data_IF_412442651417
#
_entry.id   IF_412442651417
#
_cell.length_a   1.000
_cell.length_b   1.000
_cell.length_c   1.000
_cell.angle_alpha   90.00
_cell.angle_beta   90.00
_cell.angle_gamma   90.00
#
_symmetry.space_group_name_H-M   'P 1'
#
loop_
_entity.id
_entity.type
_entity.pdbx_description
1 polymer ?
#
# COMPACT_ATOMS: atom_id res chain seq x y z
N UNK A 1 25.61 -47.76 -6.57
CA UNK A 1 25.30 -46.28 -5.75
C UNK A 1 23.73 -46.38 -6.08
N UNK A 2 23.46 -46.76 -4.53
CA UNK A 2 21.44 -46.30 -4.75
C UNK A 2 21.37 -44.72 -4.26
N UNK A 3 20.84 -43.85 -5.46
CA UNK A 3 20.63 -42.67 -5.27
C UNK A 3 19.15 -42.69 -4.83
N UNK A 4 18.46 -41.94 -3.70
CA UNK A 4 16.92 -42.06 -3.42
C UNK A 4 16.77 -40.51 -3.44
N UNK A 5 15.61 -39.66 -3.15
CA UNK A 5 15.43 -38.54 -3.14
C UNK A 5 13.97 -39.18 -1.54
N UNK A 6 14.50 -38.16 -0.75
CA UNK A 6 13.55 -38.56 0.63
C UNK A 6 12.73 -37.02 0.45
N UNK A 7 11.11 -37.53 1.21
CA UNK A 7 10.06 -36.11 1.09
C UNK A 7 10.19 -36.12 2.20
N UNK A 8 9.97 -35.16 2.64
CA UNK A 8 9.19 -35.16 4.51
C UNK A 8 8.62 -33.75 4.57
N UNK A 9 7.12 -34.08 4.08
CA UNK A 9 5.70 -33.27 4.28
C UNK A 9 4.78 -33.67 5.02
N UNK A 10 3.93 -32.87 5.51
CA UNK A 10 2.42 -33.10 5.49
C UNK A 10 1.58 -32.96 4.40
N UNK A 11 -0.02 -33.21 4.37
CA UNK A 11 -1.11 -33.06 3.44
C UNK A 11 -1.25 -31.87 3.31
N UNK A 12 -0.60 -30.79 4.07
CA UNK A 12 -1.26 -29.08 3.50
C UNK A 12 0.39 -28.70 3.44
N UNK A 13 1.08 -29.53 2.67
CA UNK A 13 2.20 -29.22 2.09
C UNK A 13 3.77 -28.47 2.89
N UNK A 14 3.55 -28.80 4.15
CA UNK A 14 4.21 -28.36 5.36
C UNK A 14 5.76 -28.95 5.67
N UNK A 15 6.58 -28.80 5.35
CA UNK A 15 8.08 -29.38 5.59
C UNK A 15 8.06 -29.89 7.17
N UNK A 16 8.39 -31.21 7.81
CA UNK A 16 8.47 -31.76 9.50
C UNK A 16 9.95 -31.52 9.34
N UNK A 17 10.92 -31.02 8.33
CA UNK A 17 12.46 -30.53 8.65
C UNK A 17 12.23 -28.99 8.01
N UNK A 18 12.39 -28.21 8.76
CA UNK A 18 12.31 -26.87 8.99
C UNK A 18 13.94 -25.98 9.46
N UNK A 19 14.26 -25.07 9.03
CA UNK A 19 15.37 -24.02 9.59
C UNK A 19 14.58 -23.37 10.40
N UNK A 20 14.77 -23.12 11.42
CA UNK A 20 14.82 -22.17 12.81
C UNK A 20 15.20 -21.04 12.50
N UNK A 21 15.45 -20.11 12.71
CA UNK A 21 15.91 -18.99 13.44
C UNK A 21 16.07 -18.76 15.36
N UNK A 22 17.80 -18.23 15.54
CA UNK A 22 17.37 -18.49 17.21
C UNK A 22 16.39 -17.39 17.55
N UNK A 23 15.31 -16.90 17.63
CA UNK A 23 14.36 -15.91 17.94
C UNK A 23 13.00 -16.64 17.77
N UNK A 24 12.68 -17.42 17.14
CA UNK A 24 11.27 -17.67 16.68
C UNK A 24 11.32 -19.47 17.06
N UNK A 25 11.28 -19.70 18.65
CA UNK A 25 10.59 -21.63 18.58
C UNK A 25 9.48 -21.66 18.21
N UNK A 26 8.45 -20.61 18.30
CA UNK A 26 6.85 -20.69 18.12
C UNK A 26 6.20 -19.93 16.56
N UNK A 27 7.57 -19.95 15.74
CA UNK A 27 6.61 -19.50 14.46
C UNK A 27 7.73 -20.69 13.03
N UNK A 28 6.44 -21.33 12.31
CA UNK A 28 6.86 -22.05 11.08
C UNK A 28 7.38 -21.20 10.30
N UNK A 29 8.50 -21.01 10.45
CA UNK A 29 9.21 -20.11 8.86
C UNK A 29 9.81 -19.17 9.71
N UNK A 30 11.94 -19.36 9.35
CA UNK A 30 12.51 -18.73 9.01
C UNK A 30 13.51 -19.38 8.40
N UNK A 31 13.85 -18.90 7.15
CA UNK A 31 14.18 -19.46 5.56
C UNK A 31 15.96 -19.57 6.28
N UNK A 32 17.14 -20.34 6.19
CA UNK A 32 18.30 -20.25 5.74
C UNK A 32 18.99 -19.37 4.73
N UNK A 33 18.10 -18.39 4.13
CA UNK A 33 18.42 -17.50 3.12
C UNK A 33 19.43 -16.24 3.68
N UNK A 34 20.30 -15.52 3.54
CA UNK A 34 21.51 -15.43 3.64
C UNK A 34 21.99 -15.89 4.86
N UNK A 35 22.26 -16.82 5.20
CA UNK A 35 22.76 -18.40 6.43
C UNK A 35 22.88 -19.16 5.81
N UNK A 36 23.84 -19.62 6.78
CA UNK A 36 24.69 -20.82 7.03
C UNK A 36 24.50 -22.20 8.18
N UNK A 37 24.17 -23.05 7.85
CA UNK A 37 23.45 -24.44 8.50
C UNK A 37 25.13 -25.54 8.54
N UNK A 38 25.46 -25.99 9.76
CA UNK A 38 26.22 -27.42 9.58
C UNK A 38 25.49 -28.03 9.75
N UNK A 39 25.61 -29.41 9.83
CA UNK A 39 25.02 -30.52 10.17
C UNK A 39 26.25 -31.49 10.33
N UNK A 40 26.10 -32.78 11.51
CA UNK A 40 26.68 -33.70 11.56
C UNK A 40 25.94 -34.81 11.69
N UNK A 41 25.76 -35.84 11.00
CA UNK A 41 25.00 -37.27 11.07
C UNK A 41 26.31 -38.43 11.51
N UNK A 42 26.21 -39.06 12.14
CA UNK A 42 27.46 -40.47 12.17
C UNK A 42 28.37 -40.00 11.55
N UNK A 43 29.39 -38.94 12.05
CA UNK A 43 30.20 -38.82 12.08
C UNK A 43 30.68 -38.49 10.45
N UNK A 44 29.81 -38.35 9.41
CA UNK A 44 30.02 -37.19 8.33
C UNK A 44 29.23 -35.72 8.51
N UNK A 45 29.92 -34.56 8.15
CA UNK A 45 29.48 -33.39 8.36
C UNK A 45 29.27 -33.33 6.93
N UNK A 46 28.60 -31.96 7.24
CA UNK A 46 27.87 -31.15 5.42
C UNK A 46 27.50 -30.06 5.77
N UNK A 47 27.43 -28.69 5.00
CA UNK A 47 26.67 -27.59 5.28
C UNK A 47 25.51 -27.14 4.20
N UNK A 48 24.91 -26.43 4.36
CA UNK A 48 23.77 -25.88 3.93
C UNK A 48 23.78 -24.65 3.94
N UNK A 49 23.64 -23.86 2.56
CA UNK A 49 23.75 -22.66 2.35
C UNK A 49 22.79 -21.94 1.51
N UNK A 50 22.03 -20.64 2.48
CA UNK A 50 20.33 -20.47 1.70
C UNK A 50 21.30 -19.29 1.29
N UNK A 51 21.41 -19.29 -0.32
CA UNK A 51 22.55 -17.61 -1.34
C UNK A 51 20.96 -16.94 -1.12
N UNK A 52 21.01 -15.79 -2.09
CA UNK A 52 20.46 -14.76 -2.69
C UNK A 52 20.32 -15.22 -4.55
N UNK A 53 19.39 -14.83 -4.97
CA UNK A 53 19.79 -14.88 -6.26
C UNK A 53 19.21 -13.41 -6.73
N UNK A 54 19.84 -12.80 -8.25
CA UNK A 54 19.58 -11.92 -8.57
C UNK A 54 18.01 -11.82 -9.54
N UNK A 55 17.39 -11.12 -9.33
CA UNK A 55 16.09 -11.00 -9.47
C UNK A 55 16.11 -9.87 -11.18
N UNK A 56 15.22 -10.32 -12.18
CA UNK A 56 14.81 -9.52 -13.07
C UNK A 56 13.58 -9.58 -13.46
N UNK A 57 12.91 -7.86 -13.99
CA UNK A 57 11.54 -7.62 -14.38
C UNK A 57 11.32 -7.30 -15.54
N UNK A 58 10.55 -7.41 -16.24
CA UNK A 58 9.87 -7.43 -17.23
C UNK A 58 8.66 -7.14 -17.80
N UNK A 59 8.79 -5.90 -18.44
CA UNK A 59 7.14 -5.81 -19.03
C UNK A 59 7.15 -5.39 -20.49
N UNK A 60 6.67 -6.20 -21.22
CA UNK A 60 6.77 -6.48 -23.08
C UNK A 60 5.23 -6.48 -23.76
N UNK A 61 5.25 -5.81 -24.48
CA UNK A 61 4.09 -5.89 -25.36
C UNK A 61 4.38 -7.10 -26.49
N UNK A 62 3.37 -7.81 -26.76
CA UNK A 62 3.71 -8.87 -27.52
C UNK A 62 4.52 -8.93 -29.26
N UNK A 63 3.83 -7.14 -29.32
CA UNK A 63 3.76 -7.18 -30.92
C UNK A 63 4.78 -5.32 -30.85
N UNK A 64 5.27 -5.24 -29.65
CA UNK A 64 6.08 -4.09 -29.57
C UNK A 64 5.79 -2.93 -29.31
N UNK A 65 4.29 -2.36 -29.75
CA UNK A 65 3.75 -1.71 -29.79
C UNK A 65 2.24 -1.86 -28.71
N UNK A 66 1.96 -0.61 -27.60
CA UNK A 66 1.13 -0.93 -26.67
C UNK A 66 0.08 0.27 -26.72
N UNK A 67 -1.04 -0.52 -27.51
CA UNK A 67 -2.45 0.68 -27.64
C UNK A 67 -3.15 0.79 -26.29
N UNK A 68 -3.89 1.91 -25.97
CA UNK A 68 -4.34 2.32 -24.87
C UNK A 68 -5.65 1.02 -24.86
N UNK A 69 -5.86 0.70 -23.55
CA UNK A 69 -6.64 -0.66 -23.22
C UNK A 69 -6.02 -1.51 -23.77
N UNK A 70 -5.18 -1.77 -24.25
CA UNK A 70 -4.72 -3.27 -24.57
C UNK A 70 -3.44 -3.65 -23.56
N UNK A 71 -3.82 -4.74 -22.97
CA UNK A 71 -2.96 -5.89 -21.65
C UNK A 71 -1.86 -6.44 -22.28
N UNK A 72 -0.60 -6.07 -21.44
CA UNK A 72 0.49 -6.75 -21.32
C UNK A 72 1.13 -7.79 -20.61
N UNK A 73 1.85 -8.21 -20.63
CA UNK A 73 2.32 -9.12 -19.23
C UNK A 73 3.69 -8.44 -18.87
N UNK A 74 3.77 -8.40 -17.30
CA UNK A 74 4.43 -8.23 -16.00
C UNK A 74 4.98 -9.62 -15.76
N UNK A 75 6.16 -9.82 -15.63
CA UNK A 75 6.80 -11.20 -15.24
C UNK A 75 8.58 -10.88 -14.82
N UNK A 76 8.46 -10.93 -13.33
CA UNK A 76 9.44 -11.12 -12.05
C UNK A 76 9.82 -12.43 -12.42
N UNK A 77 11.10 -12.47 -12.08
CA UNK A 77 11.90 -13.72 -11.80
C UNK A 77 12.70 -13.79 -11.19
N UNK A 78 12.78 -14.46 -10.05
CA UNK A 78 13.25 -13.96 -8.75
C UNK A 78 13.11 -15.12 -7.73
N UNK A 79 14.41 -16.02 -7.24
CA UNK A 79 14.21 -17.36 -6.74
C UNK A 79 13.93 -17.09 -5.12
N UNK A 80 14.26 -15.53 -4.72
CA UNK A 80 14.66 -15.61 -3.49
C UNK A 80 13.04 -15.39 -3.18
N UNK A 81 11.98 -15.16 -3.51
CA UNK A 81 10.33 -15.28 -3.50
C UNK A 81 9.96 -16.65 -3.77
N UNK A 82 10.30 -17.37 -4.25
CA UNK A 82 9.74 -18.45 -4.20
C UNK A 82 10.55 -19.31 -2.95
N UNK A 83 9.70 -18.86 -1.79
CA UNK A 83 9.98 -20.05 -0.42
C UNK A 83 9.48 -21.29 -0.12
N UNK A 84 8.21 -21.70 -1.00
CA UNK A 84 7.91 -22.86 -0.58
C UNK A 84 7.90 -23.78 -1.85
N UNK A 85 8.72 -24.71 -2.67
CA UNK A 85 8.44 -25.25 -3.69
C UNK A 85 7.42 -26.07 -4.05
N UNK A 86 6.54 -26.15 -3.07
CA UNK A 86 5.26 -26.83 -3.22
C UNK A 86 4.19 -26.32 -2.83
N UNK A 87 3.86 -25.02 -3.13
CA UNK A 87 2.71 -24.36 -3.31
C UNK A 87 3.09 -22.89 -4.31
N UNK A 88 2.20 -22.68 -5.05
CA UNK A 88 2.51 -21.60 -5.67
C UNK A 88 2.52 -20.24 -4.91
N UNK A 89 3.48 -19.32 -5.21
CA UNK A 89 3.28 -18.05 -4.22
C UNK A 89 2.68 -17.10 -4.50
N UNK A 90 2.47 -16.07 -3.68
CA UNK A 90 1.52 -14.63 -4.01
C UNK A 90 2.09 -13.63 -3.51
N UNK A 91 2.77 -12.89 -4.17
CA UNK A 91 3.16 -11.33 -3.68
C UNK A 91 1.98 -10.42 -3.33
N UNK A 92 1.07 -10.69 -2.80
CA UNK A 92 0.07 -10.37 -2.27
C UNK A 92 0.21 -8.89 -1.66
N UNK A 93 0.08 -7.49 -1.84
CA UNK A 93 0.31 -6.09 -1.08
C UNK A 93 -0.30 -6.64 -0.24
N UNK A 94 -1.46 -7.24 0.60
CA UNK A 94 -1.84 -7.30 2.04
C UNK A 94 -0.86 -8.52 2.72
N UNK A 95 0.00 -9.53 2.40
CA UNK A 95 0.65 -9.93 2.46
C UNK A 95 2.09 -10.01 3.82
N UNK A 96 0.92 -10.48 4.87
CA UNK A 96 2.62 -10.18 5.87
C UNK A 96 4.11 -10.90 5.65
N UNK A 97 4.01 -12.25 4.69
CA UNK A 97 5.01 -12.68 4.38
C UNK A 97 5.71 -12.35 3.01
N UNK A 98 4.86 -11.22 2.67
CA UNK A 98 5.29 -10.44 1.32
C UNK A 98 6.46 -9.06 1.38
N UNK A 99 7.56 -9.20 1.55
CA UNK A 99 8.63 -7.58 2.05
C UNK A 99 8.38 -7.37 0.77
N UNK A 100 8.28 -7.34 -0.10
CA UNK A 100 8.55 -6.49 -1.26
C UNK A 100 7.39 -6.35 -2.25
N UNK A 101 6.99 -5.52 -2.61
CA UNK A 101 5.96 -5.71 -3.95
C UNK A 101 6.54 -4.93 -5.21
N UNK A 102 6.21 -5.11 -6.59
CA UNK A 102 6.97 -4.61 -7.46
C UNK A 102 5.60 -3.17 -7.26
N UNK A 103 6.11 -1.76 -8.21
CA UNK A 103 5.46 -0.60 -7.48
C UNK A 103 6.06 0.47 -8.81
N UNK A 104 4.99 0.62 -9.32
CA UNK A 104 5.35 1.76 -10.03
C UNK A 104 4.65 3.30 -9.42
N UNK A 105 5.66 4.39 -9.20
CA UNK A 105 5.57 5.61 -8.79
C UNK A 105 5.39 6.98 -10.00
N UNK A 106 4.55 7.48 -10.01
CA UNK A 106 4.26 8.42 -11.16
C UNK A 106 3.72 9.83 -10.08
N UNK A 107 4.86 10.84 -10.72
CA UNK A 107 4.46 12.00 -9.93
C UNK A 107 5.20 12.37 -8.25
N UNK A 108 4.31 12.75 -7.25
CA UNK A 108 4.55 12.90 -6.11
C UNK A 108 3.33 12.69 -5.45
N UNK A 109 2.82 11.24 -5.01
CA UNK A 109 1.52 10.97 -4.16
C UNK A 109 1.95 11.32 -2.71
N UNK A 110 0.72 11.48 -1.86
CA UNK A 110 0.67 11.75 -0.90
C UNK A 110 0.32 10.06 -0.08
N UNK A 111 1.55 9.53 0.75
CA UNK A 111 1.38 8.31 1.13
C UNK A 111 1.81 8.05 3.00
N UNK A 112 1.08 7.13 3.43
CA UNK A 112 1.09 7.01 5.17
C UNK A 112 2.50 7.64 5.25
N UNK A 113 3.48 7.24 4.92
CA UNK A 113 5.10 7.39 4.90
C UNK A 113 5.46 8.67 4.85
N UNK A 114 5.04 10.04 4.26
CA UNK A 114 4.88 11.20 3.73
C UNK A 114 5.81 12.05 4.84
N UNK A 115 6.51 11.54 5.98
CA UNK A 115 7.32 11.94 6.72
C UNK A 115 8.53 11.36 7.27
N UNK A 116 7.73 10.57 8.24
CA UNK A 116 8.12 9.47 9.22
C UNK A 116 6.95 8.78 9.82
N UNK A 117 6.58 7.52 9.56
CA UNK A 117 5.15 7.24 10.34
C UNK A 117 4.88 6.95 11.32
N UNK A 118 4.10 6.59 12.36
CA UNK A 118 3.86 6.21 13.49
C UNK A 118 2.48 5.41 13.65
N UNK A 119 1.96 4.46 13.96
CA UNK A 119 0.67 4.03 13.93
C UNK A 119 0.15 3.04 15.13
N UNK A 120 -0.63 3.12 15.99
CA UNK A 120 -1.54 2.64 17.07
C UNK A 120 -2.90 2.25 16.65
N UNK A 121 -3.43 1.32 17.22
CA UNK A 121 -4.20 0.48 17.38
C UNK A 121 -5.65 1.15 18.52
N UNK A 122 -6.80 1.28 17.82
CA UNK A 122 -7.68 2.12 18.76
C UNK A 122 -8.81 1.00 19.14
N UNK A 123 -9.22 0.83 20.28
CA UNK A 123 -10.37 -0.24 20.48
C UNK A 123 -11.86 0.05 19.99
N UNK A 124 -12.12 1.11 20.29
CA UNK A 124 -12.79 2.33 19.55
C UNK A 124 -12.67 3.78 19.07
N UNK A 125 -12.76 3.86 18.09
CA UNK A 125 -12.79 5.64 17.73
C UNK A 125 -14.15 5.90 17.20
N UNK A 126 -14.94 6.75 18.19
CA UNK A 126 -16.30 7.58 18.01
C UNK A 126 -15.74 8.74 17.86
N UNK A 127 -16.51 9.03 16.19
CA UNK A 127 -16.37 10.47 15.69
C UNK A 127 -18.13 10.99 15.59
N UNK A 128 -18.05 12.29 16.07
CA UNK A 128 -19.39 13.26 16.08
C UNK A 128 -19.01 14.28 15.00
N UNK A 129 -19.74 14.05 13.96
CA UNK A 129 -19.92 15.11 12.83
C UNK A 129 -20.43 16.33 13.10
N UNK A 130 -19.74 17.68 13.08
CA UNK A 130 -19.85 18.78 13.63
C UNK A 130 -20.84 19.41 11.94
N UNK A 131 -21.12 20.59 12.38
CA UNK A 131 -21.91 21.02 11.34
C UNK A 131 -20.96 21.41 10.16
N UNK A 132 -19.28 22.37 10.66
CA UNK A 132 -18.85 22.67 9.33
C UNK A 132 -18.52 21.03 8.59
N UNK A 133 -18.64 20.21 9.02
CA UNK A 133 -18.17 19.09 7.99
C UNK A 133 -16.51 18.30 8.63
N UNK A 134 -16.44 18.50 9.57
CA UNK A 134 -15.04 18.54 10.43
C UNK A 134 -15.76 16.97 11.33
N UNK A 135 -14.92 15.91 11.31
CA UNK A 135 -15.27 15.14 12.48
C UNK A 135 -14.88 15.38 14.04
N UNK A 136 -15.06 15.09 15.01
CA UNK A 136 -14.26 14.94 16.24
C UNK A 136 -14.52 14.04 16.82
N UNK A 137 -12.99 13.46 16.61
CA UNK A 137 -12.81 11.87 17.07
C UNK A 137 -12.44 11.80 18.46
N UNK A 138 -13.24 11.22 19.65
CA UNK A 138 -12.91 10.27 20.92
C UNK A 138 -12.01 8.84 20.86
N UNK A 139 -10.53 8.96 20.97
CA UNK A 139 -10.51 7.52 20.67
C UNK A 139 -10.39 7.20 21.75
N UNK A 140 -10.54 5.83 22.33
CA UNK A 140 -10.08 4.91 23.07
C UNK A 140 -9.29 3.74 22.89
N UNK A 141 -8.23 4.52 23.11
CA UNK A 141 -6.58 3.73 22.33
C UNK A 141 -6.72 2.29 23.08
N UNK A 142 -6.80 1.04 22.41
CA UNK A 142 -6.08 -0.10 22.78
C UNK A 142 -4.47 -0.14 23.39
N UNK A 143 -4.67 -0.80 24.77
CA UNK A 143 -3.08 0.01 25.45
C UNK A 143 -1.66 -0.27 24.45
N UNK A 144 -1.31 0.95 24.30
CA UNK A 144 0.16 1.21 24.38
C UNK A 144 0.37 0.29 23.26
N UNK A 145 0.13 0.21 21.63
CA UNK A 145 0.30 -0.18 20.78
C UNK A 145 1.40 0.59 19.49
N UNK A 146 2.34 0.96 19.84
CA UNK A 146 3.03 1.85 19.01
C UNK A 146 3.51 0.82 17.73
N UNK A 147 3.21 0.73 16.21
CA UNK A 147 3.96 -0.30 15.51
C UNK A 147 5.18 0.11 15.59
N UNK A 148 6.51 -0.91 15.46
CA UNK A 148 7.58 -0.79 14.52
C UNK A 148 6.90 -0.84 12.62
N UNK A 149 7.79 -0.11 12.05
CA UNK A 149 7.66 -0.08 10.76
C UNK A 149 8.72 -0.83 10.18
N UNK A 150 8.32 -2.28 9.73
CA UNK A 150 9.33 -3.47 9.50
C UNK A 150 9.34 -3.61 8.12
N UNK A 151 9.23 -2.36 6.87
CA UNK A 151 8.71 -2.47 5.47
C UNK A 151 10.38 -2.66 5.16
N UNK A 152 10.34 -3.42 4.00
CA UNK A 152 12.17 -3.56 3.30
C UNK A 152 11.64 -2.65 2.20
N UNK A 153 10.66 -2.07 1.64
CA UNK A 153 11.20 -1.65 0.06
C UNK A 153 10.35 -0.12 0.21
N UNK A 154 9.72 0.10 1.48
CA UNK A 154 8.79 1.26 2.03
C UNK A 154 9.38 2.60 0.72
N UNK A 155 10.73 2.80 1.05
CA UNK A 155 11.28 4.27 0.40
C UNK A 155 10.42 3.86 -1.31
N UNK A 156 10.30 2.92 -1.93
CA UNK A 156 10.00 2.97 -2.86
C UNK A 156 8.18 2.48 -3.16
N UNK A 157 7.67 1.70 -2.77
CA UNK A 157 6.43 1.05 -2.30
C UNK A 157 5.82 1.90 -1.97
N UNK A 158 5.74 2.82 -0.96
CA UNK A 158 5.05 3.64 0.26
C UNK A 158 4.09 2.45 0.77
N UNK A 159 4.48 1.24 1.19
CA UNK A 159 3.93 0.17 1.76
C UNK A 159 4.07 0.04 3.28
N UNK A 160 4.01 1.02 4.08
CA UNK A 160 4.22 0.44 5.66
C UNK A 160 4.06 -1.02 5.97
N UNK A 161 4.47 -1.33 6.61
CA UNK A 161 4.58 -2.99 7.24
C UNK A 161 4.47 -2.67 9.17
N UNK A 162 3.34 -2.43 9.41
CA UNK A 162 3.35 -2.24 10.57
C UNK A 162 3.17 -3.17 11.79
N UNK A 163 4.11 -3.35 12.49
CA UNK A 163 4.47 -4.39 13.84
C UNK A 163 4.28 -3.91 15.31
N UNK A 164 2.88 -4.23 15.83
CA UNK A 164 2.37 -3.80 16.63
C UNK A 164 2.95 -4.93 18.27
N UNK A 165 3.03 -3.93 19.66
CA UNK A 165 3.35 -5.16 20.22
C UNK A 165 2.83 -4.88 21.53
N UNK A 166 2.59 -5.81 22.56
CA UNK A 166 1.83 -5.49 23.38
C UNK A 166 1.98 -6.64 24.63
N UNK A 167 1.94 -6.03 25.90
CA UNK A 167 1.78 -7.31 27.06
C UNK A 167 0.07 -7.91 27.10
N UNK A 168 -0.85 -7.27 26.69
CA UNK A 168 -2.18 -8.21 26.30
C UNK A 168 -2.58 -7.67 24.89
N UNK A 169 -3.63 -9.13 25.23
CA UNK A 169 -4.61 -8.99 23.95
C UNK A 169 -4.93 -7.29 23.41
N UNK A 170 -4.99 -7.13 21.98
CA UNK A 170 -5.45 -6.11 21.74
C UNK A 170 -7.01 -6.63 20.81
N UNK A 171 -7.95 -5.75 21.28
CA UNK A 171 -9.25 -6.11 20.46
C UNK A 171 -9.60 -4.90 19.33
N UNK A 172 -10.08 -5.67 18.09
CA UNK A 172 -10.41 -3.99 17.48
C UNK A 172 -12.00 -4.41 17.31
N UNK A 173 -12.74 -3.58 18.20
CA UNK A 173 -14.06 -3.69 18.36
C UNK A 173 -14.76 -3.24 17.10
N UNK A 174 -16.39 -2.75 17.04
CA UNK A 174 -16.84 -2.29 15.72
C UNK A 174 -17.07 -1.18 15.97
N UNK A 175 -16.35 0.03 15.33
CA UNK A 175 -15.77 1.51 15.37
C UNK A 175 -13.93 1.31 15.68
N UNK A 176 -13.57 0.28 16.09
CA UNK A 176 -12.50 0.09 16.61
C UNK A 176 -11.24 0.74 15.16
N UNK A 177 -10.31 1.09 15.47
CA UNK A 177 -9.47 1.66 14.13
C UNK A 177 -8.06 1.16 14.33
N UNK A 178 -7.35 1.67 13.15
CA UNK A 178 -5.94 1.81 12.89
C UNK A 178 -5.82 3.35 12.53
N UNK A 179 -4.87 4.08 13.52
CA UNK A 179 -4.62 5.44 13.51
C UNK A 179 -3.13 5.51 12.90
N UNK A 180 -3.15 6.41 12.04
CA UNK A 180 -1.69 6.46 11.57
C UNK A 180 -1.07 8.15 11.46
N UNK A 181 -0.11 8.69 12.03
CA UNK A 181 0.68 9.65 12.17
C UNK A 181 1.61 9.58 11.24
N UNK A 182 1.70 10.42 9.94
CA UNK A 182 2.18 10.59 8.76
C UNK A 182 3.38 10.96 9.34
N UNK A 183 3.98 11.58 9.79
CA UNK A 183 5.33 12.75 9.56
C UNK A 183 5.08 13.86 9.07
N UNK A 184 3.92 14.09 8.59
CA UNK A 184 3.83 15.22 7.87
C UNK A 184 2.57 16.36 8.22
N UNK A 185 2.75 17.31 7.54
CA UNK A 185 1.98 18.81 7.61
C UNK A 185 0.78 18.81 6.16
N UNK A 186 -0.14 19.34 6.52
CA UNK A 186 -1.18 19.41 5.60
C UNK A 186 -0.44 20.13 4.70
N UNK A 187 0.73 21.02 4.71
CA UNK A 187 1.55 21.74 3.27
C UNK A 187 1.57 20.77 2.68
N UNK A 188 2.16 19.70 3.37
CA UNK A 188 3.07 18.39 2.06
C UNK A 188 2.11 17.84 1.56
N UNK A 189 0.95 17.51 2.14
CA UNK A 189 -0.68 17.23 1.28
C UNK A 189 -0.71 18.23 0.09
N UNK A 190 -1.24 19.13 0.60
CA UNK A 190 -1.55 20.31 -0.59
C UNK A 190 -0.62 20.66 -1.61
N UNK A 191 0.59 20.23 -1.83
CA UNK A 191 1.30 19.87 -2.86
C UNK A 191 1.53 18.72 -3.47
N UNK A 192 0.46 17.93 -3.37
CA UNK A 192 0.24 16.78 -3.73
C UNK A 192 -1.41 17.02 -4.46
N UNK A 193 -2.05 17.58 -3.73
CA UNK A 193 -3.79 17.38 -4.07
C UNK A 193 -3.95 19.03 -5.08
N UNK A 194 -5.11 19.37 -5.19
CA UNK A 194 -5.21 20.42 -6.50
C UNK A 194 -6.78 20.83 -5.95
N UNK A 195 -6.98 21.94 -5.78
CA UNK A 195 -8.51 22.55 -5.44
C UNK A 195 -8.92 22.52 -6.70
N UNK A 196 -10.55 21.79 -7.23
CA UNK A 196 -11.59 21.58 -7.97
C UNK A 196 -12.10 22.50 -8.25
N UNK A 197 -12.15 23.25 -6.90
CA UNK A 197 -13.10 24.27 -6.63
C UNK A 197 -12.79 25.65 -7.73
N UNK A 198 -13.47 25.69 -8.65
CA UNK A 198 -13.25 27.25 -9.77
C UNK A 198 -13.33 28.37 -8.90
N UNK A 199 -13.85 28.75 -7.60
CA UNK A 199 -14.50 30.21 -7.14
C UNK A 199 -12.74 30.82 -7.02
N UNK A 200 -12.99 31.78 -7.64
CA UNK A 200 -11.68 33.11 -7.50
C UNK A 200 -10.29 32.49 -7.79
N UNK A 201 -10.42 31.32 -8.73
CA UNK A 201 -9.43 30.81 -9.69
C UNK A 201 -9.26 31.51 -11.11
N UNK A 202 -7.63 31.86 -11.92
CA UNK A 202 -7.89 32.30 -12.99
C UNK A 202 -7.79 31.37 -14.04
N UNK A 203 -8.49 31.42 -15.61
CA UNK A 203 -8.18 30.23 -16.83
C UNK A 203 -6.19 29.74 -16.77
N UNK A 204 -5.47 30.23 -16.07
CA UNK A 204 -4.73 29.58 -16.45
C UNK A 204 -3.77 29.11 -15.11
N UNK A 205 -4.56 28.93 -14.13
CA UNK A 205 -4.41 28.77 -12.80
C UNK A 205 -5.04 27.53 -12.21
N UNK A 206 -6.23 27.35 -12.43
CA UNK A 206 -7.27 26.56 -12.58
C UNK A 206 -7.04 25.11 -12.64
N UNK A 207 -7.07 23.82 -11.71
CA UNK A 207 -6.96 22.64 -12.01
C UNK A 207 -8.19 22.29 -12.57
N UNK A 208 -8.29 21.52 -13.61
CA UNK A 208 -8.96 20.71 -14.26
C UNK A 208 -8.64 18.94 -14.10
N UNK A 209 -9.96 18.74 -12.63
CA UNK A 209 -9.34 17.11 -12.48
C UNK A 209 -10.19 16.97 -11.82
N UNK A 210 -9.18 15.54 -10.68
CA UNK A 210 -10.22 15.11 -9.73
C UNK A 210 -9.15 14.77 -8.68
N UNK A 211 -9.22 14.93 -7.48
CA UNK A 211 -8.61 13.98 -6.27
C UNK A 211 -9.23 12.22 -6.06
N UNK A 212 -8.15 11.67 -5.71
CA UNK A 212 -8.45 10.59 -5.59
C UNK A 212 -7.77 9.82 -4.21
N UNK A 213 -8.33 9.20 -3.45
CA UNK A 213 -7.57 8.11 -2.54
C UNK A 213 -8.08 6.67 -3.15
N UNK A 214 -6.83 6.07 -2.73
CA UNK A 214 -6.50 5.09 -2.70
C UNK A 214 -6.09 3.99 -1.55
N UNK A 215 -6.60 3.00 -1.08
CA UNK A 215 -6.26 1.85 -0.18
C UNK A 215 -6.06 0.59 -0.08
N UNK A 216 -5.58 -0.03 1.01
CA UNK A 216 -5.74 -1.33 1.12
C UNK A 216 -5.42 -1.44 2.29
N UNK A 217 -6.45 -2.06 3.15
CA UNK A 217 -6.34 -2.72 4.57
C UNK A 217 -6.33 -3.78 4.74
N UNK A 218 -6.41 -4.70 3.62
CA UNK A 218 -6.62 -6.39 3.54
C UNK A 218 -5.52 -6.89 4.42
N UNK A 219 -4.47 -6.33 4.79
CA UNK A 219 -3.49 -7.12 5.59
C UNK A 219 -4.09 -6.96 7.18
N UNK A 220 -5.50 -6.42 7.41
CA UNK A 220 -6.39 -6.38 8.87
C UNK A 220 -7.27 -8.11 8.94
N UNK A 221 -7.45 -8.83 7.72
CA UNK A 221 -8.26 -10.13 7.11
C UNK A 221 -7.31 -11.12 7.73
N UNK A 222 -7.82 -11.45 8.45
CA UNK A 222 -7.29 -13.12 8.83
C UNK A 222 -5.70 -12.86 9.53
N UNK A 223 -5.70 -12.45 10.10
CA UNK A 223 -4.64 -11.61 11.56
C UNK A 223 -3.82 -12.71 11.93
N UNK A 224 -3.05 -13.65 11.77
CA UNK A 224 -2.35 -14.58 12.25
C UNK A 224 -3.04 -15.44 13.55
N UNK A 225 -3.71 -16.30 13.09
CA UNK A 225 -4.62 -17.26 13.91
C UNK A 225 -5.59 -16.51 15.42
N UNK A 226 -5.96 -14.92 15.29
CA UNK A 226 -6.73 -14.16 15.63
C UNK A 226 -8.13 -15.22 15.53
N UNK A 227 -8.82 -15.36 16.67
CA UNK A 227 -10.33 -16.13 16.80
C UNK A 227 -11.19 -14.83 16.90
N UNK A 228 -11.79 -14.20 15.66
CA UNK A 228 -12.64 -13.48 15.58
C UNK A 228 -13.15 -12.90 13.99
N UNK A 229 -13.92 -12.13 13.82
CA UNK A 229 -14.55 -11.82 12.57
C UNK A 229 -14.01 -10.74 11.91
N UNK A 230 -13.55 -10.97 10.58
CA UNK A 230 -12.53 -10.30 9.68
C UNK A 230 -13.58 -8.55 9.62
N UNK A 231 -12.69 -7.76 9.69
CA UNK A 231 -13.34 -6.32 9.43
C UNK A 231 -13.90 -6.31 8.03
N UNK A 232 -14.95 -5.87 7.69
CA UNK A 232 -16.00 -6.44 6.51
C UNK A 232 -16.26 -5.16 6.31
N UNK A 233 -15.89 -3.45 6.24
CA UNK A 233 -15.37 -2.25 5.85
C UNK A 233 -15.07 -1.42 6.37
N UNK A 234 -14.67 -0.56 6.00
CA UNK A 234 -13.77 0.73 6.30
C UNK A 234 -14.13 2.19 5.95
N UNK A 235 -14.37 2.90 7.09
CA UNK A 235 -14.79 4.60 7.01
C UNK A 235 -13.30 5.09 7.19
N UNK A 236 -12.58 5.88 6.09
CA UNK A 236 -11.45 6.65 5.70
C UNK A 236 -11.38 8.04 6.40
N UNK A 237 -10.68 8.43 7.08
CA UNK A 237 -10.51 9.98 7.44
C UNK A 237 -9.15 10.06 7.28
N UNK A 238 -8.99 11.92 7.20
CA UNK A 238 -7.89 12.64 7.04
C UNK A 238 -8.07 13.18 8.62
N UNK A 239 -7.24 12.95 9.33
CA UNK A 239 -7.24 13.50 10.61
C UNK A 239 -6.11 14.72 10.82
N UNK A 240 -6.06 15.70 11.85
CA UNK A 240 -5.75 16.76 11.81
C UNK A 240 -5.34 17.34 13.04
N UNK A 241 -4.16 17.61 13.86
CA UNK A 241 -4.15 18.79 14.82
C UNK A 241 -4.06 20.00 14.19
N UNK A 242 -4.91 20.55 14.84
CA UNK A 242 -4.94 22.14 14.12
C UNK A 242 -3.73 23.13 15.02
N UNK A 243 -3.20 22.65 16.15
CA UNK A 243 -2.00 23.01 16.72
C UNK A 243 -0.53 23.00 16.37
N UNK A 244 -0.67 21.81 15.44
CA UNK A 244 0.33 21.48 14.54
C UNK A 244 1.31 19.98 15.63
N UNK A 245 0.85 19.55 16.59
CA UNK A 245 0.84 18.97 17.51
C UNK A 245 0.90 17.27 17.22
N UNK A 246 1.95 16.45 17.21
CA UNK A 246 1.83 14.73 16.59
C UNK A 246 0.17 14.59 16.71
N UNK A 247 -0.16 13.55 15.89
CA UNK A 247 -1.42 12.81 16.11
C UNK A 247 -1.68 11.51 16.64
N UNK A 248 -0.43 11.13 17.02
CA UNK A 248 0.20 10.26 18.02
C UNK A 248 1.14 10.69 19.08
N UNK A 249 0.74 10.60 20.37
CA UNK A 249 1.87 11.52 21.06
C UNK A 249 3.03 10.26 21.73
N UNK A 250 3.91 11.21 22.24
CA UNK A 250 5.07 9.63 22.63
C UNK A 250 5.36 8.76 23.48
N UNK A 251 3.97 8.57 24.07
CA UNK A 251 3.59 7.52 24.50
C UNK A 251 2.97 6.43 23.67
N UNK A 252 3.01 6.85 22.37
CA UNK A 252 2.08 6.09 21.67
C UNK A 252 0.57 5.86 21.68
N UNK A 253 0.14 6.86 22.19
CA UNK A 253 -1.35 6.86 22.42
C UNK A 253 -2.09 8.26 21.02
N UNK A 254 -3.06 7.99 20.32
CA UNK A 254 -3.57 9.11 19.23
C UNK A 254 -4.47 10.18 20.30
N UNK A 255 -4.27 10.78 20.74
CA UNK A 255 -4.52 12.28 20.95
C UNK A 255 -5.99 12.41 20.52
N UNK A 256 -6.55 12.89 21.72
CA UNK A 256 -8.21 13.31 21.91
C UNK A 256 -8.63 14.57 20.88
N UNK A 257 -9.74 14.77 20.90
CA UNK A 257 -10.45 15.32 20.01
C UNK A 257 -9.77 15.80 18.71
N UNK A 258 -9.18 14.78 18.09
CA UNK A 258 -8.66 14.95 16.98
C UNK A 258 -9.45 15.37 15.74
N UNK A 259 -9.20 16.42 15.16
CA UNK A 259 -10.43 16.71 13.42
C UNK A 259 -10.26 15.63 12.83
N UNK A 260 -11.11 15.56 11.79
CA UNK A 260 -11.04 14.88 11.19
C UNK A 260 -12.44 14.90 9.69
N UNK A 261 -11.41 14.71 8.51
CA UNK A 261 -12.77 14.69 7.72
C UNK A 261 -12.67 13.27 6.67
N UNK A 262 -13.76 12.89 6.68
CA UNK A 262 -14.05 12.37 6.01
C UNK A 262 -14.24 12.00 4.42
N UNK A 263 -13.04 10.85 3.77
CA UNK A 263 -12.50 10.82 2.28
C UNK A 263 -12.86 9.94 1.99
N UNK A 264 -13.15 8.69 2.35
CA UNK A 264 -14.11 7.56 2.01
C UNK A 264 -14.87 6.66 2.87
N UNK A 265 -16.32 6.36 2.50
CA UNK A 265 -16.56 5.15 3.10
C UNK A 265 -16.93 3.82 2.51
N UNK A 266 -15.89 2.55 2.67
CA UNK A 266 -16.27 1.45 1.63
C UNK A 266 -16.59 0.70 2.53
N UNK A 267 -17.13 -0.07 1.51
CA UNK A 267 -18.06 -1.65 2.33
C UNK A 267 -16.83 -2.84 1.66
N UNK A 268 -15.70 -2.47 1.33
CA UNK A 268 -14.05 -3.60 1.24
C UNK A 268 -13.05 -2.71 2.39
N UNK A 269 -12.34 -3.48 2.04
CA UNK A 269 -10.70 -3.09 3.23
C UNK A 269 -9.70 -2.81 1.81
N UNK A 270 -9.97 -2.82 0.56
CA UNK A 270 -9.57 -2.16 -0.77
C UNK A 270 -10.17 -1.21 -1.17
N UNK A 271 -9.98 0.17 -1.68
CA UNK A 271 -10.86 0.38 -2.53
C UNK A 271 -10.38 1.93 -3.14
N UNK A 272 -10.28 2.22 -4.10
CA UNK A 272 -9.87 3.61 -4.74
C UNK A 272 -11.17 4.36 -5.09
N UNK A 273 -11.20 5.32 -4.35
CA UNK A 273 -12.50 6.74 -4.20
C UNK A 273 -12.10 8.35 -5.04
N UNK A 274 -12.96 8.20 -6.18
CA UNK A 274 -12.84 9.57 -5.74
C UNK A 274 -13.51 10.71 -4.70
N UNK A 275 -12.52 11.59 -4.38
CA UNK A 275 -12.82 12.25 -3.05
C UNK A 275 -13.77 13.82 -3.76
N UNK A 276 -14.30 14.16 -4.76
CA UNK A 276 -14.93 15.14 -4.96
C UNK A 276 -16.37 15.26 -4.67
N UNK A 277 -16.29 14.48 -3.88
CA UNK A 277 -18.08 13.74 -3.67
C UNK A 277 -18.36 15.20 -2.68
N UNK A 278 -19.78 15.38 -2.54
CA UNK A 278 -20.94 16.49 -1.38
C UNK A 278 -20.51 14.98 -0.46
N UNK A 279 -20.09 15.73 0.90
CA UNK A 279 -21.02 14.74 2.41
C UNK A 279 -22.35 15.21 2.38
N UNK A 280 -22.62 14.18 3.45
CA UNK A 280 -24.01 13.96 3.76
C UNK A 280 -24.55 15.73 4.68
N UNK A 281 -23.97 16.17 4.45
CA UNK A 281 -24.29 17.96 5.50
C UNK A 281 -24.27 18.64 4.09
N UNK A 282 -23.88 18.59 3.31
CA UNK A 282 -24.26 19.46 1.70
C UNK A 282 -22.68 20.21 1.32
N UNK A 283 -21.91 20.01 1.66
CA UNK A 283 -20.24 20.19 2.06
C UNK A 283 -19.01 19.30 0.98
N UNK A 284 -18.90 20.17 0.20
CA UNK A 284 -17.48 19.69 -0.71
C UNK A 284 -16.23 19.66 -0.05
N UNK A 285 -15.73 18.74 -0.55
CA UNK A 285 -14.51 17.99 0.24
C UNK A 285 -13.54 19.11 -0.29
N UNK A 286 -13.49 19.88 -0.93
CA UNK A 286 -12.24 21.20 -0.90
C UNK A 286 -12.80 22.10 -0.41
N UNK A 287 -13.51 22.46 0.13
CA UNK A 287 -13.95 23.33 1.42
C UNK A 287 -13.48 23.41 2.75
N UNK A 288 -13.72 21.58 2.90
CA UNK A 288 -12.87 20.82 3.88
C UNK A 288 -11.32 21.30 3.98
N UNK A 289 -10.85 20.40 3.07
CA UNK A 289 -9.57 20.08 2.89
C UNK A 289 -8.86 21.26 2.99
N UNK A 290 -9.27 22.30 1.84
CA UNK A 290 -8.03 23.56 1.69
C UNK A 290 -8.92 24.43 2.93
N UNK A 291 -8.88 24.55 3.61
CA UNK A 291 -9.52 25.38 4.72
C UNK A 291 -8.55 25.11 5.99
N UNK A 292 -8.06 23.98 5.89
CA UNK A 292 -7.33 22.96 7.03
C UNK A 292 -5.82 23.79 7.08
N UNK A 293 -5.15 24.86 8.43
CA UNK A 293 -4.17 25.94 8.68
C UNK A 293 -2.30 24.46 7.84
N UNK A 294 -2.08 24.83 6.93
CA UNK A 294 -0.72 24.37 5.91
C UNK A 294 0.18 24.02 7.26
N UNK A 295 0.25 24.26 8.46
CA UNK A 295 1.09 23.53 9.52
C UNK A 295 0.33 22.84 10.54
N UNK A 296 -0.74 22.41 10.50
CA UNK A 296 -1.21 21.23 11.02
C UNK A 296 -0.56 20.38 10.79
N UNK A 297 -0.54 19.43 11.70
CA UNK A 297 -0.13 17.76 11.44
C UNK A 297 -1.34 17.02 11.02
N UNK A 298 -0.90 16.41 9.99
CA UNK A 298 -2.05 15.37 9.32
C UNK A 298 -1.89 13.82 10.02
N UNK A 299 -2.69 12.84 9.67
CA UNK A 299 -2.81 11.76 10.02
C UNK A 299 -3.94 10.93 9.48
N UNK A 300 -3.96 9.96 9.26
CA UNK A 300 -5.16 8.81 9.10
C UNK A 300 -5.95 7.90 10.20
N UNK A 301 -7.44 7.96 9.89
CA UNK A 301 -8.04 6.90 10.82
C UNK A 301 -8.57 6.23 10.14
N UNK A 302 -7.99 5.44 10.22
CA UNK A 302 -9.35 4.35 9.64
C UNK A 302 -10.15 3.29 10.63
N UNK A 303 -11.08 3.30 10.41
CA UNK A 303 -12.69 2.96 11.09
C UNK A 303 -13.04 1.80 10.59
N UNK A 304 -12.52 0.53 11.16
CA UNK A 304 -13.37 -0.24 10.92
C UNK A 304 -14.73 -0.62 11.08
N UNK A 305 -15.65 -1.32 10.45
CA UNK A 305 -16.35 -2.23 10.70
C UNK A 305 -16.46 -3.83 11.22
N UNK A 306 -17.01 -4.39 12.35
CA UNK A 306 -16.63 -5.55 12.42
C UNK A 306 -17.72 -6.76 12.64
N UNK A 307 -18.21 -7.77 12.57
CA UNK A 307 -19.03 -8.50 12.92
C UNK A 307 -19.41 -9.16 14.56
N UNK A 308 -18.36 -8.72 15.37
CA UNK A 308 -17.96 -9.65 16.58
C UNK A 308 -18.11 -8.44 17.78
N UNK A 309 -17.39 -8.87 18.98
CA UNK A 309 -16.70 -8.58 20.00
C UNK A 309 -15.25 -8.37 19.83
N UNK A 310 -14.71 -8.56 18.82
CA UNK A 310 -12.91 -8.39 18.95
C UNK A 310 -12.27 -9.10 17.76
N UNK A 311 -11.47 -8.44 17.14
CA UNK A 311 -10.51 -9.02 16.10
C UNK A 311 -9.05 -8.74 16.93
N UNK A 312 -8.97 -9.91 17.62
CA UNK A 312 -7.60 -9.90 18.46
C UNK A 312 -6.61 -9.50 17.12
N UNK A 313 -5.84 -8.28 17.69
CA UNK A 313 -4.96 -8.57 16.71
C UNK A 313 -3.60 -8.90 17.11
N UNK A 314 -3.70 -9.46 18.40
CA UNK A 314 -2.58 -10.00 19.08
C UNK A 314 -3.27 -10.99 20.23
N UNK A 315 -3.08 -12.16 20.26
CA UNK A 315 -4.09 -13.09 21.16
C UNK A 315 -2.80 -14.14 22.11
N UNK A 316 -2.02 -13.33 22.98
CA UNK A 316 -1.65 -14.87 23.72
C UNK A 316 -1.93 -14.21 25.59
N UNK A 317 -1.98 -15.15 26.05
CA UNK A 317 -2.12 -14.99 27.78
C UNK A 317 -0.54 -14.78 28.65
N UNK A 318 -0.42 -13.72 29.32
CA UNK A 318 1.08 -13.57 30.26
C UNK A 318 2.18 -13.47 29.39
N UNK A 319 2.23 -12.71 28.28
CA UNK A 319 3.76 -12.39 28.26
C UNK A 319 3.27 -11.34 26.59
N UNK A 320 4.54 -10.48 26.24
CA UNK A 320 4.15 -9.62 25.15
C UNK A 320 4.48 -10.36 24.31
N UNK A 321 3.59 -10.09 23.19
CA UNK A 321 3.15 -10.32 22.02
C UNK A 321 3.37 -9.54 20.85
N UNK A 322 4.15 -9.78 19.91
CA UNK A 322 4.19 -8.71 18.73
C UNK A 322 3.75 -9.51 17.62
N UNK A 323 2.87 -8.62 16.32
CA UNK A 323 2.40 -9.10 15.46
C UNK A 323 3.31 -9.49 14.22
N UNK A 324 3.34 -10.31 13.63
CA UNK A 324 4.43 -10.86 12.43
C UNK A 324 4.40 -9.70 11.36
N UNK A 325 3.93 -8.00 11.14
CA UNK A 325 3.51 -7.01 10.30
C UNK A 325 2.49 -7.38 9.82
N UNK A 326 1.63 -6.15 9.49
CA UNK A 326 0.57 -6.33 9.30
C UNK A 326 0.52 -4.66 7.92
N UNK A 327 0.83 -4.78 7.01
CA UNK A 327 0.84 -3.93 5.79
C UNK A 327 -0.87 -3.09 5.92
N UNK A 328 -0.26 -1.79 5.47
CA UNK A 328 -1.48 -0.75 5.25
C UNK A 328 -0.96 0.12 3.97
N UNK A 329 -1.72 0.21 3.32
CA UNK A 329 -1.48 1.44 2.21
C UNK A 329 -2.23 2.45 2.31
N UNK A 330 -2.08 3.41 2.24
CA UNK A 330 -3.13 4.67 1.67
C UNK A 330 -2.64 5.37 0.61
N UNK A 331 -2.90 6.40 -0.23
CA UNK A 331 -2.38 7.01 -0.87
C UNK A 331 -3.49 8.15 -1.17
N UNK A 332 -3.00 9.46 -1.78
CA UNK A 332 -4.17 10.72 -1.64
C UNK A 332 -3.16 11.48 -2.87
N UNK A 333 -4.02 11.34 -4.00
CA UNK A 333 -3.57 12.60 -5.29
C UNK A 333 -4.68 13.13 -6.44
N UNK A 334 -4.24 14.01 -7.44
CA UNK A 334 -4.50 14.58 -8.02
C UNK A 334 -4.14 13.71 -9.79
N UNK A 335 -5.05 13.45 -10.24
CA UNK A 335 -5.10 13.22 -12.03
C UNK A 335 -5.94 14.59 -12.57
N UNK A 336 -5.03 15.27 -13.59
CA UNK A 336 -5.87 16.43 -14.12
C UNK A 336 -4.69 17.39 -15.19
N UNK A 337 -5.87 18.47 -15.20
CA UNK A 337 -4.69 19.19 -16.03
C UNK A 337 -4.67 21.13 -15.00
N UNK A 338 -3.72 21.97 -15.04
CA UNK A 338 -3.41 22.95 -14.53
C UNK A 338 -3.17 23.83 -15.92
N UNK A 339 -4.72 25.21 -15.69
CA UNK A 339 -4.90 25.64 -17.30
C UNK A 339 -5.04 24.82 -18.12
N UNK A 340 -4.60 25.49 -19.37
CA UNK A 340 -4.22 24.57 -20.96
C UNK A 340 -3.87 23.07 -20.99
N UNK A 341 -2.92 23.02 -20.07
CA UNK A 341 -2.18 21.45 -19.88
C UNK A 341 -1.37 21.16 -20.88
N UNK A 342 -0.78 22.97 -21.67
CA UNK A 342 0.06 22.55 -22.56
C UNK A 342 1.99 22.23 -22.45
N UNK A 343 2.10 22.86 -20.97
CA UNK A 343 3.65 22.54 -20.79
C UNK A 343 3.36 21.23 -19.76
N UNK A 344 4.22 20.52 -19.42
CA UNK A 344 4.54 19.20 -19.11
C UNK A 344 4.42 19.35 -17.49
N UNK A 345 4.71 20.42 -16.82
CA UNK A 345 4.08 20.94 -15.75
C UNK A 345 3.03 20.99 -15.01
N UNK A 346 2.20 21.21 -15.98
CA UNK A 346 0.56 21.57 -15.76
C UNK A 346 -0.03 19.95 -16.27
N UNK A 347 -0.05 19.00 -16.60
CA UNK A 347 0.01 17.84 -16.59
C UNK A 347 -0.06 17.06 -14.93
N UNK A 348 -0.91 16.78 -14.43
CA UNK A 348 -0.66 16.78 -13.17
C UNK A 348 -1.15 14.91 -13.24
N UNK A 349 -0.12 13.88 -12.74
CA UNK A 349 -0.72 12.65 -12.32
C UNK A 349 0.40 12.30 -11.11
N UNK A 350 -0.04 11.90 -9.99
CA UNK A 350 0.54 11.56 -8.54
C UNK A 350 0.34 10.40 -8.21
N UNK A 351 0.12 9.20 -8.93
CA UNK A 351 -0.50 8.00 -8.41
C UNK A 351 0.76 7.09 -7.53
N UNK A 352 -0.04 6.16 -7.15
CA UNK A 352 1.20 4.46 -7.30
C UNK A 352 0.27 3.71 -7.57
N UNK A 353 0.86 2.13 -8.41
CA UNK A 353 0.04 1.66 -8.91
C UNK A 353 1.28 0.43 -8.04
N UNK A 354 0.25 -0.48 -7.33
CA UNK A 354 1.11 -2.40 -7.13
C UNK A 354 0.73 -3.31 -7.81
N UNK A 355 1.46 -4.46 -7.63
CA UNK A 355 1.23 -5.51 -8.28
C UNK A 355 1.12 -6.78 -7.37
N UNK A 356 0.13 -7.11 -7.21
CA UNK A 356 0.05 -9.06 -6.90
C UNK A 356 0.28 -10.02 -7.63
N UNK A 357 1.99 -9.87 -7.68
CA UNK A 357 2.34 -10.93 -9.10
C UNK A 357 1.63 -12.12 -8.32
N UNK A 358 1.65 -13.22 -9.22
CA UNK A 358 1.60 -14.79 -8.42
C UNK A 358 2.06 -15.45 -9.61
N UNK A 359 2.77 -16.68 -8.38
CA UNK A 359 3.97 -17.38 -9.43
C UNK A 359 3.12 -18.49 -10.47
N UNK A 360 3.78 -18.66 -11.41
CA UNK A 360 3.11 -19.52 -12.73
C UNK A 360 3.05 -20.71 -12.14
N UNK A 361 3.24 -21.73 -11.23
CA UNK A 361 2.78 -22.84 -10.87
C UNK A 361 3.85 -23.01 -9.26
N UNK A 362 3.58 -24.27 -8.69
CA UNK A 362 4.52 -24.71 -7.92
C UNK A 362 6.14 -24.21 -7.96
N UNK A 363 7.37 -23.79 -7.73
CA UNK A 363 8.13 -23.54 -7.76
C UNK A 363 8.91 -23.14 -8.56
N UNK A 364 8.26 -22.23 -9.99
CA UNK A 364 8.89 -21.64 -10.70
C UNK A 364 10.09 -20.59 -10.80
N UNK A 365 9.59 -19.93 -9.23
CA UNK A 365 10.68 -18.31 -9.12
C UNK A 365 10.29 -17.20 -10.39
N UNK A 366 8.80 -17.98 -10.56
CA UNK A 366 8.94 -16.89 -11.91
C UNK A 366 7.13 -16.69 -11.70
N UNK A 367 6.80 -15.11 -11.24
CA UNK A 367 5.60 -14.37 -10.99
C UNK A 367 5.15 -13.75 -12.07
N UNK A 368 4.34 -13.62 -12.09
CA UNK A 368 3.43 -13.18 -13.63
C UNK A 368 1.89 -12.17 -13.32
N UNK A 369 2.11 -11.36 -13.87
CA UNK A 369 0.51 -10.30 -13.97
C UNK A 369 0.39 -9.58 -15.06
N UNK A 370 -0.61 -8.73 -15.07
CA UNK A 370 -0.61 -7.62 -16.12
C UNK A 370 -0.89 -6.17 -16.00
N UNK A 371 -0.86 -5.41 -16.63
CA UNK A 371 -0.49 -4.07 -17.14
C UNK A 371 -1.62 -3.65 -18.19
N UNK A 372 -2.56 -2.68 -18.06
CA UNK A 372 -3.11 -1.98 -19.06
C UNK A 372 -3.04 -0.54 -18.65
N UNK A 373 -3.01 0.47 -19.95
CA UNK A 373 -3.57 1.84 -19.46
C UNK A 373 -4.56 2.04 -20.14
N UNK A 374 -5.21 3.48 -19.79
CA UNK A 374 -5.79 4.03 -20.38
C UNK A 374 -5.19 5.74 -20.68
N UNK A 375 -5.22 5.83 -22.10
CA UNK A 375 -4.94 6.99 -22.70
C UNK A 375 -5.88 8.46 -22.26
N UNK A 376 -5.58 9.18 -21.71
CA UNK A 376 -6.18 10.66 -21.54
C UNK A 376 -6.67 11.40 -22.34
N UNK A 377 -7.62 12.15 -22.82
CA UNK A 377 -7.51 13.00 -23.95
C UNK A 377 -8.91 14.18 -22.98
N UNK A 378 -9.42 14.91 -24.20
CA UNK A 378 -10.38 16.15 -23.72
C UNK A 378 -11.75 15.71 -23.01
N UNK A 379 -11.84 14.51 -23.97
CA UNK A 379 -13.72 14.36 -23.69
C UNK A 379 -13.27 13.29 -22.15
N UNK A 380 -12.40 12.67 -22.35
CA UNK A 380 -12.40 11.55 -20.63
C UNK A 380 -11.62 11.76 -19.18
N UNK A 381 -10.98 13.52 -19.50
CA UNK A 381 -10.02 13.47 -18.59
C UNK A 381 -11.52 13.96 -17.47
N UNK A 382 -12.36 14.56 -17.89
CA UNK A 382 -13.13 15.37 -16.65
C UNK A 382 -14.31 14.54 -16.79
N UNK A 383 -14.32 13.04 -17.08
CA UNK A 383 -15.68 12.14 -16.93
C UNK A 383 -15.33 11.20 -15.60
N UNK A 384 -16.04 11.28 -14.40
CA UNK A 384 -15.52 10.00 -13.46
C UNK A 384 -15.59 8.88 -13.84
N UNK A 385 -16.28 8.84 -14.49
CA UNK A 385 -16.35 6.91 -15.36
C UNK A 385 -15.06 6.50 -15.98
N UNK A 386 -14.42 7.12 -16.39
CA UNK A 386 -13.15 7.26 -16.56
C UNK A 386 -12.21 6.44 -16.01
N UNK A 387 -11.94 6.86 -14.79
CA UNK A 387 -11.39 6.39 -13.31
C UNK A 387 -11.96 5.36 -12.56
N UNK A 388 -13.46 4.86 -12.72
CA UNK A 388 -14.62 4.07 -11.83
C UNK A 388 -13.34 2.48 -11.82
N UNK A 389 -12.91 1.93 -13.01
CA UNK A 389 -12.19 0.89 -13.10
C UNK A 389 -10.72 0.68 -12.87
N UNK A 390 -10.01 1.83 -12.75
CA UNK A 390 -8.56 2.11 -12.25
C UNK A 390 -8.59 0.92 -11.23
N UNK A 391 -7.32 0.25 -11.63
CA UNK A 391 -7.09 -0.79 -10.37
C UNK A 391 -5.67 -0.71 -9.87
N UNK A 392 -5.40 -0.23 -8.95
CA UNK A 392 -4.19 0.35 -8.70
C UNK A 392 -3.16 -0.22 -7.51
N UNK A 393 -4.18 -1.15 -6.87
CA UNK A 393 -3.67 -2.43 -6.31
C UNK A 393 -4.35 -3.72 -6.59
N UNK A 394 -3.57 -4.47 -7.76
CA UNK A 394 -3.91 -5.54 -8.41
C UNK A 394 -3.08 -6.55 -9.02
N UNK A 395 -3.71 -8.17 -9.58
CA UNK A 395 -2.28 -8.60 -10.59
C UNK A 395 -2.89 -8.13 -11.81
N UNK A 396 -3.79 -7.39 -12.21
CA UNK A 396 -4.12 -6.73 -13.80
C UNK A 396 -4.05 -5.43 -12.76
N UNK A 397 -2.98 -4.80 -13.56
CA UNK A 397 -3.13 -3.06 -12.87
C UNK A 397 -3.56 -2.55 -14.11
N UNK A 398 -4.10 -1.36 -14.10
CA UNK A 398 -5.22 -0.72 -14.91
C UNK A 398 -4.56 1.16 -14.53
N UNK A 399 -4.33 2.09 -15.06
CA UNK A 399 -3.45 2.86 -14.74
C UNK A 399 -3.99 3.74 -16.39
N UNK A 400 -3.73 5.54 -15.60
CA UNK A 400 -4.26 6.47 -16.27
C UNK A 400 -2.83 6.85 -16.98
N UNK A 401 -3.00 6.80 -18.45
CA UNK A 401 -1.56 7.84 -19.32
C UNK A 401 -2.26 9.25 -19.42
N UNK A 402 -1.44 10.28 -18.92
CA UNK A 402 -1.92 11.56 -19.78
C UNK A 402 -0.33 12.19 -20.86
N UNK A 403 -0.91 12.87 -21.72
CA UNK A 403 -0.16 13.41 -22.81
C UNK A 403 1.43 13.49 -22.63
N UNK A 404 2.67 13.08 -23.57
CA UNK A 404 4.17 13.49 -23.12
C UNK A 404 4.32 12.42 -22.32
N UNK A 405 4.64 11.25 -21.63
CA UNK A 405 4.98 10.73 -20.20
C UNK A 405 5.97 9.62 -21.06
N UNK A 406 6.59 10.16 -22.10
CA UNK A 406 7.86 9.22 -22.46
C UNK A 406 8.89 8.33 -21.96
N UNK A 407 9.77 7.58 -22.32
CA UNK A 407 10.14 6.81 -21.93
C UNK A 407 11.45 7.25 -21.25
N UNK A 408 11.57 8.61 -22.18
CA UNK A 408 12.93 9.14 -21.31
C UNK A 408 12.52 10.47 -20.11
N UNK A 409 10.81 10.25 -19.88
CA UNK A 409 10.97 11.05 -19.04
C UNK A 409 11.06 10.72 -17.67
N UNK A 410 10.71 11.51 -16.42
CA UNK A 410 10.79 10.68 -15.07
C UNK A 410 9.47 10.37 -14.93
N UNK A 411 8.29 10.80 -15.46
CA UNK A 411 7.08 10.39 -15.71
C UNK A 411 6.26 9.18 -16.12
N UNK A 412 7.67 8.50 -17.46
CA UNK A 412 6.89 7.62 -17.60
C UNK A 412 6.97 6.10 -16.48
N UNK A 413 5.32 5.41 -17.16
CA UNK A 413 4.97 4.25 -16.54
C UNK A 413 6.11 3.21 -16.89
N UNK A 414 6.34 3.10 -15.44
CA UNK A 414 8.05 1.83 -15.64
C UNK A 414 6.79 1.26 -14.29
N UNK A 415 7.57 -0.41 -14.17
CA UNK A 415 6.94 -1.30 -13.20
C UNK A 415 8.60 -1.37 -12.51
N UNK A 416 9.02 -1.09 -11.24
CA UNK A 416 10.19 -1.77 -10.44
C UNK A 416 10.19 -2.41 -9.41
N UNK A 417 11.07 -3.23 -8.82
CA UNK A 417 11.29 -4.00 -7.30
C UNK A 417 12.44 -3.97 -7.05
N UNK A 418 11.97 -4.31 -6.04
CA UNK A 418 13.50 -3.93 -5.20
C UNK A 418 14.46 -5.45 -5.05
N UNK A 419 14.89 -6.28 -5.91
CA UNK A 419 15.69 -7.28 -5.60
C UNK A 419 17.15 -7.47 -4.38
N UNK A 420 17.11 -8.38 -3.67
CA UNK A 420 17.48 -8.58 -2.97
C UNK A 420 18.69 -9.28 -3.90
N UNK A 421 20.32 -9.19 -3.82
CA UNK A 421 20.74 -9.43 -5.36
C UNK A 421 21.58 -10.30 -4.19
N UNK A 422 22.39 -11.54 -5.29
CA UNK A 422 22.74 -12.36 -4.38
C UNK A 422 24.19 -12.10 -3.46
N UNK A 423 24.85 -10.88 -4.08
CA UNK A 423 25.61 -10.31 -3.04
C UNK A 423 24.66 -9.67 -1.74
N UNK A 424 23.40 -10.10 -1.52
CA UNK A 424 23.42 -9.20 -0.71
C UNK A 424 22.57 -7.89 -0.47
N UNK A 425 22.53 -7.49 -1.50
CA UNK A 425 22.61 -5.75 -1.64
C UNK A 425 21.09 -5.65 -2.02
N UNK A 426 20.39 -5.03 -2.14
CA UNK A 426 19.08 -4.18 -2.32
C UNK A 426 19.65 -3.68 -3.86
N UNK A 427 18.75 -3.90 -4.88
CA UNK A 427 19.27 -3.08 -5.61
C UNK A 427 17.57 -3.03 -6.44
N UNK A 428 17.44 -1.85 -7.31
CA UNK A 428 16.18 -1.75 -7.93
C UNK A 428 16.35 -1.96 -9.36
N UNK A 429 15.35 -2.89 -9.79
CA UNK A 429 15.42 -3.38 -11.25
C UNK A 429 14.03 -3.03 -11.84
N UNK A 430 13.97 -2.43 -12.82
CA UNK A 430 12.97 -1.91 -13.36
C UNK A 430 12.57 -2.23 -15.16
N UNK A 431 11.48 -2.30 -15.60
CA UNK A 431 10.91 -2.41 -16.82
C UNK A 431 10.03 -1.71 -17.31
N UNK A 432 10.09 -1.35 -18.51
CA UNK A 432 9.18 -0.17 -19.35
C UNK A 432 8.68 -1.08 -20.40
N UNK A 433 7.32 -0.27 -20.88
CA UNK A 433 7.14 -0.52 -22.51
C UNK A 433 6.89 1.04 -22.67
N UNK A 434 7.27 1.27 -23.82
CA UNK A 434 6.83 2.58 -24.30
C UNK A 434 5.21 2.11 -25.51
N UNK A 435 4.67 3.42 -25.19
CA UNK A 435 3.35 3.42 -25.86
C UNK A 435 3.30 4.66 -26.70
N UNK A 436 2.37 4.57 -27.91
CA UNK A 436 2.17 5.89 -29.20
C UNK A 436 1.83 7.24 -27.93
N UNK A 437 2.49 8.13 -28.49
CA UNK A 437 2.37 9.46 -28.58
C UNK A 437 0.79 10.19 -29.24
N UNK A 438 -0.22 10.19 -28.54
CA UNK A 438 -1.19 10.87 -28.92
C UNK A 438 -1.23 12.07 -30.12
N UNK A 439 -1.28 12.09 -30.95
CA UNK A 439 -1.26 13.71 -31.76
C UNK A 439 -2.55 14.43 -31.14
N UNK A 440 -2.16 14.93 -30.34
CA UNK A 440 -3.22 16.33 -30.06
C UNK A 440 -2.97 17.59 -30.63
N UNK A 441 -4.02 17.42 -31.50
CA UNK A 441 -4.17 18.53 -32.40
C UNK A 441 -4.39 20.31 -31.59
N UNK A 442 -3.59 20.99 -31.69
CA UNK A 442 -3.93 22.06 -30.72
C UNK A 442 -5.41 22.49 -31.16
N UNK A 443 -6.23 22.86 -30.15
CA UNK A 443 -7.41 23.58 -30.65
C UNK A 443 -7.70 23.68 -28.86
N UNK A 444 -7.57 24.88 -28.36
CA UNK A 444 -8.17 25.58 -27.16
C UNK A 444 -8.24 27.08 -28.03
#
# INVERSE_FOLDING_TARGET
MDTGVFGNWDGAHVSNIVTLSPAEETSIGQSIRGQSATFNYNSLGGSIVGGFAFGSITMTATNGTWPSGTRIPVTLTDMDENKNSKVTEHLNDYGSNVDRVSTMKIGTPFSLNAGKETAALAATAAGALQANGTTLFSITPSKVATAADNAVDESFSNRPVFSFTNGTVVDIQNTGALVVDTGATMQTLLNTIHNTNTTGTTAATRFHGFNFVNFDLRGFTSLNGATGTDPTAVQVFLAYNSTGGAIINSGGVPVQNLHAISIANATNLESFVNTNATNATGQIFDERIFSIPATARIGFVFQFTTSGTTLPVISKSGSTVTTAGIPAVADIFSIGIIGDGTNNNQRINNAIYRWELEETGDNTGVFAGTTQFLMLNQLNLLNPSTYANLRTINHDVLFVAIQDMLQSEARAPQVTYLDLGADGVNTQISAQQGYPNSLWNRII
#
